data_IF_527849414507
#
_entry.id   IF_527849414507
#
_cell.length_a   1.000
_cell.length_b   1.000
_cell.length_c   1.000
_cell.angle_alpha   90.00
_cell.angle_beta   90.00
_cell.angle_gamma   90.00
#
_symmetry.space_group_name_H-M   'P 1'
#
loop_
_entity.id
_entity.type
_entity.pdbx_description
1 polymer ?
#
# COMPACT_ATOMS: atom_id res chain seq x y z
N UNK A 1 51.33 -33.64 -9.18
CA UNK A 1 50.74 -34.03 -9.99
C UNK A 1 49.75 -33.01 -10.83
N UNK A 2 50.32 -32.47 -12.40
CA UNK A 2 49.66 -32.15 -13.24
C UNK A 2 48.62 -30.67 -13.00
N UNK A 3 48.86 -29.79 -13.43
CA UNK A 3 49.17 -28.74 -14.69
C UNK A 3 49.23 -27.44 -14.44
N UNK A 4 49.86 -26.61 -14.63
CA UNK A 4 50.39 -25.70 -15.37
C UNK A 4 49.17 -24.42 -15.98
N UNK A 5 49.38 -22.90 -16.01
CA UNK A 5 49.02 -22.20 -16.42
C UNK A 5 50.65 -21.56 -16.95
N UNK A 6 50.62 -21.17 -18.24
CA UNK A 6 51.88 -20.62 -19.00
C UNK A 6 50.86 -19.64 -20.24
N UNK A 7 51.57 -18.47 -19.91
CA UNK A 7 52.32 -17.32 -21.72
C UNK A 7 51.93 -16.03 -21.30
N UNK A 8 52.86 -15.32 -20.91
CA UNK A 8 54.14 -15.18 -21.68
C UNK A 8 53.75 -14.45 -23.40
N UNK A 9 53.97 -13.34 -23.30
CA UNK A 9 55.08 -12.16 -23.17
C UNK A 9 55.14 -11.02 -23.73
N UNK A 10 55.20 -9.53 -23.79
CA UNK A 10 55.05 -8.88 -23.97
C UNK A 10 56.05 -8.16 -25.58
N UNK A 11 55.93 -7.87 -26.27
CA UNK A 11 56.75 -7.33 -27.69
C UNK A 11 56.25 -5.89 -28.24
N UNK A 12 56.79 -4.63 -28.31
CA UNK A 12 56.43 -3.78 -28.89
C UNK A 12 57.11 -3.61 -30.45
N UNK A 13 56.86 -3.28 -31.22
CA UNK A 13 57.14 -2.69 -32.75
C UNK A 13 56.74 -1.43 -32.96
N UNK A 14 57.77 -0.50 -32.84
CA UNK A 14 57.31 0.96 -33.20
C UNK A 14 57.84 0.57 -34.86
N UNK A 15 56.84 1.68 -35.94
CA UNK A 15 57.57 2.36 -37.02
C UNK A 15 56.70 3.40 -37.70
N UNK A 16 57.46 4.00 -38.07
CA UNK A 16 57.30 5.47 -38.29
C UNK A 16 55.95 5.99 -39.38
N UNK A 17 55.90 7.53 -38.83
CA UNK A 17 54.76 8.62 -39.05
C UNK A 17 54.82 8.80 -40.66
N UNK A 18 53.66 8.89 -41.05
CA UNK A 18 53.51 9.75 -42.57
C UNK A 18 52.18 10.75 -42.63
N UNK A 19 52.90 11.81 -42.36
CA UNK A 19 51.68 12.09 -42.90
C UNK A 19 50.82 13.20 -43.53
N UNK A 20 49.65 12.94 -44.31
CA UNK A 20 48.94 13.05 -45.10
C UNK A 20 47.48 13.76 -45.18
N UNK A 21 47.35 14.68 -45.10
CA UNK A 21 46.45 15.71 -45.51
C UNK A 21 45.22 15.08 -46.20
N UNK A 22 43.77 14.89 -45.48
CA UNK A 22 42.96 14.36 -46.66
C UNK A 22 41.73 14.87 -45.83
N UNK A 23 40.83 16.51 -46.05
CA UNK A 23 39.57 17.16 -45.93
C UNK A 23 38.56 16.24 -45.65
N UNK A 24 38.07 15.32 -44.89
CA UNK A 24 36.35 15.02 -44.50
C UNK A 24 35.79 15.97 -43.73
N UNK A 25 34.91 16.21 -44.35
CA UNK A 25 33.84 16.82 -43.72
C UNK A 25 33.16 15.85 -42.01
N UNK A 26 33.83 16.97 -41.29
CA UNK A 26 33.18 16.67 -40.11
C UNK A 26 31.36 16.76 -39.92
N UNK A 27 30.94 15.48 -40.04
CA UNK A 27 29.34 15.35 -39.40
C UNK A 27 29.25 15.95 -38.29
N UNK A 28 28.88 16.72 -37.88
CA UNK A 28 29.01 16.98 -36.25
C UNK A 28 27.31 16.30 -36.13
N UNK A 29 27.56 15.23 -35.90
CA UNK A 29 25.44 14.47 -35.68
C UNK A 29 25.40 15.38 -34.28
N UNK A 30 25.01 16.23 -34.16
CA UNK A 30 24.11 16.96 -33.01
C UNK A 30 23.55 16.12 -32.28
N UNK A 31 23.69 15.49 -31.29
CA UNK A 31 23.20 14.57 -30.45
C UNK A 31 22.18 15.80 -29.88
N UNK A 32 20.70 15.58 -30.71
CA UNK A 32 19.69 16.14 -30.27
C UNK A 32 19.16 15.25 -29.04
N UNK A 33 19.96 15.71 -28.32
CA UNK A 33 18.35 15.58 -27.04
C UNK A 33 17.66 15.92 -26.98
N UNK A 34 16.87 15.68 -27.82
CA UNK A 34 15.01 15.95 -27.41
C UNK A 34 14.93 15.25 -26.15
N UNK A 35 15.10 16.26 -25.12
CA UNK A 35 13.95 16.06 -24.16
C UNK A 35 12.84 16.30 -24.54
N UNK A 36 12.06 14.55 -24.68
CA UNK A 36 10.61 14.58 -24.34
C UNK A 36 10.46 15.15 -23.29
N UNK A 37 10.34 16.43 -22.46
CA UNK A 37 9.34 16.78 -21.67
C UNK A 37 8.17 16.52 -21.82
N UNK A 38 7.57 14.68 -21.75
CA UNK A 38 6.55 14.69 -21.79
C UNK A 38 6.23 15.51 -20.43
N UNK A 39 5.36 16.30 -20.17
CA UNK A 39 4.98 17.00 -18.74
C UNK A 39 4.55 15.89 -18.01
N UNK A 40 5.66 15.91 -16.86
CA UNK A 40 5.37 14.94 -15.64
C UNK A 40 4.39 15.72 -14.90
N UNK A 41 3.38 14.47 -15.20
CA UNK A 41 2.05 15.11 -14.41
C UNK A 41 2.20 14.95 -12.95
N UNK A 42 2.51 15.83 -12.29
CA UNK A 42 2.55 16.49 -11.09
C UNK A 42 2.13 15.40 -9.92
N UNK A 43 2.76 15.01 -9.14
CA UNK A 43 1.90 13.03 -8.50
C UNK A 43 2.33 11.73 -9.08
N UNK A 44 2.63 12.12 -10.33
CA UNK A 44 3.50 10.27 -10.81
C UNK A 44 5.03 10.29 -10.52
N UNK A 45 5.20 8.97 -10.20
CA UNK A 45 6.66 8.43 -9.81
C UNK A 45 7.68 8.71 -11.22
N UNK A 46 8.72 9.34 -10.93
CA UNK A 46 9.68 9.39 -12.03
C UNK A 46 10.20 8.13 -12.27
N UNK A 47 10.12 6.93 -11.64
CA UNK A 47 10.00 5.75 -11.79
C UNK A 47 9.07 4.89 -13.03
N UNK A 48 7.51 5.65 -12.87
CA UNK A 48 6.30 5.12 -13.35
C UNK A 48 6.77 5.24 -15.33
N UNK A 49 6.15 4.46 -16.10
CA UNK A 49 5.38 4.41 -17.27
C UNK A 49 3.86 5.68 -16.91
N UNK A 50 4.33 6.61 -17.30
CA UNK A 50 2.96 7.31 -17.17
C UNK A 50 1.53 7.28 -18.56
N UNK A 51 2.04 5.97 -19.28
CA UNK A 51 1.06 5.39 -19.98
C UNK A 51 0.61 4.00 -19.97
N UNK A 52 1.15 3.77 -18.75
CA UNK A 52 0.55 2.34 -18.32
C UNK A 52 -0.85 2.36 -17.79
N UNK A 53 -1.52 1.52 -18.44
CA UNK A 53 -2.96 1.44 -17.70
C UNK A 53 -3.23 0.27 -16.75
N UNK A 54 -4.43 0.38 -15.83
CA UNK A 54 -4.80 -0.30 -14.92
C UNK A 54 -4.44 -2.17 -15.59
N UNK A 55 -3.63 -2.72 -14.52
CA UNK A 55 -3.40 -4.14 -14.32
C UNK A 55 -3.78 -5.03 -15.57
N UNK A 56 -3.38 -5.35 -16.51
CA UNK A 56 -3.59 -6.63 -17.35
C UNK A 56 -4.64 -7.32 -17.17
N UNK A 57 -5.60 -7.59 -17.75
CA UNK A 57 -6.65 -8.56 -17.63
C UNK A 57 -7.93 -7.99 -16.82
N UNK A 58 -7.89 -6.51 -16.22
CA UNK A 58 -9.13 -5.62 -15.68
C UNK A 58 -9.85 -5.69 -17.24
N UNK A 59 -11.33 -5.73 -16.85
CA UNK A 59 -12.14 -5.25 -17.94
C UNK A 59 -12.22 -3.49 -17.92
N UNK A 60 -11.90 -2.56 -17.53
CA UNK A 60 -11.41 -1.21 -17.42
C UNK A 60 -10.95 -0.99 -18.27
N UNK A 61 -10.92 0.17 -19.05
CA UNK A 61 -10.18 0.68 -20.34
C UNK A 61 -10.47 2.40 -20.15
N UNK A 62 -9.68 2.90 -20.71
CA UNK A 62 -9.60 4.53 -20.91
C UNK A 62 -8.98 5.66 -19.94
N UNK A 63 -8.31 4.85 -18.66
CA UNK A 63 -7.97 5.09 -17.96
C UNK A 63 -6.60 5.53 -17.70
N UNK A 64 -5.96 6.99 -17.34
CA UNK A 64 -4.69 7.15 -17.56
C UNK A 64 -4.05 7.05 -16.04
N UNK A 65 -2.73 7.12 -16.16
CA UNK A 65 -2.07 7.14 -14.59
C UNK A 65 -1.70 8.79 -14.02
N UNK A 66 -2.61 9.12 -12.71
CA UNK A 66 -2.71 10.49 -12.69
C UNK A 66 -1.45 10.48 -11.31
N UNK A 67 -1.67 9.46 -10.53
CA UNK A 67 -0.76 9.85 -9.34
C UNK A 67 0.16 8.10 -9.05
N UNK A 68 1.28 8.27 -8.55
CA UNK A 68 1.94 7.08 -8.23
C UNK A 68 2.74 7.15 -7.11
N UNK A 69 3.29 5.76 -6.32
CA UNK A 69 4.85 5.47 -5.74
C UNK A 69 5.18 4.50 -6.23
N UNK A 70 6.13 4.25 -7.10
CA UNK A 70 7.17 2.90 -7.14
C UNK A 70 8.38 2.55 -6.37
N UNK A 71 8.36 3.41 -4.96
CA UNK A 71 8.94 3.29 -3.79
C UNK A 71 10.73 2.85 -4.45
N UNK A 72 10.96 3.88 -5.51
CA UNK A 72 12.54 3.95 -5.86
C UNK A 72 13.39 4.85 -5.00
N UNK A 73 12.49 5.29 -4.16
CA UNK A 73 13.88 6.19 -2.88
C UNK A 73 14.36 5.22 -2.22
N UNK A 74 15.03 6.12 -1.38
CA UNK A 74 15.85 5.29 -0.21
C UNK A 74 15.19 5.28 1.11
N UNK A 75 13.74 6.35 1.17
CA UNK A 75 13.20 6.64 2.14
C UNK A 75 11.54 7.14 2.18
N UNK A 76 10.63 6.70 2.91
CA UNK A 76 9.29 7.25 2.69
C UNK A 76 9.04 8.97 1.83
N UNK A 77 8.48 9.00 0.90
CA UNK A 77 8.33 10.44 0.53
C UNK A 77 7.31 11.11 1.28
N UNK A 78 7.92 11.74 2.21
CA UNK A 78 6.59 12.27 3.05
C UNK A 78 5.83 13.40 2.52
N UNK A 79 6.40 13.92 1.63
CA UNK A 79 5.60 14.85 0.30
C UNK A 79 4.34 14.12 -0.25
N UNK A 80 4.56 12.59 -0.46
CA UNK A 80 3.24 11.65 -0.64
C UNK A 80 2.74 11.37 0.17
N UNK A 81 3.06 11.11 1.51
CA UNK A 81 3.04 10.30 2.75
C UNK A 81 3.15 10.94 3.76
N UNK A 82 2.21 10.45 4.93
CA UNK A 82 2.43 10.76 6.38
C UNK A 82 2.26 9.20 7.16
N UNK A 83 2.98 9.23 7.68
CA UNK A 83 2.95 8.37 9.07
C UNK A 83 1.64 8.10 10.03
N UNK A 84 1.09 6.38 10.13
CA UNK A 84 0.05 6.36 10.66
C UNK A 84 1.23 5.87 12.13
N UNK A 85 0.38 6.16 13.10
CA UNK A 85 0.95 6.55 14.10
C UNK A 85 0.34 6.21 15.55
N UNK A 86 -1.43 5.85 15.48
CA UNK A 86 -2.09 5.59 16.61
C UNK A 86 -1.55 3.58 17.21
N UNK A 87 -2.12 4.05 18.26
CA UNK A 87 -2.28 2.46 18.73
C UNK A 87 -3.56 1.92 18.47
N UNK A 88 -3.55 0.71 17.72
CA UNK A 88 -4.74 -0.48 17.31
C UNK A 88 -4.13 -1.55 17.48
N UNK A 89 -5.34 -2.43 18.21
CA UNK A 89 -5.89 -3.62 19.08
C UNK A 89 -4.06 -3.96 19.86
N UNK A 90 -3.38 -4.65 19.01
CA UNK A 90 -2.26 -5.14 20.01
C UNK A 90 -0.70 -4.39 19.64
N UNK A 91 -1.09 -3.21 18.51
CA UNK A 91 0.57 -2.58 17.84
C UNK A 91 -0.19 -0.93 17.98
N UNK A 92 0.81 -0.89 18.37
CA UNK A 92 1.87 1.28 17.84
C UNK A 92 2.12 1.11 16.75
N UNK A 93 1.73 1.75 15.99
CA UNK A 93 2.35 2.20 14.54
C UNK A 93 3.71 3.30 14.53
N UNK A 94 4.69 3.06 13.93
CA UNK A 94 5.84 3.85 14.52
C UNK A 94 6.61 4.31 12.93
N UNK A 95 7.16 5.59 13.04
CA UNK A 95 7.87 5.99 11.79
C UNK A 95 8.73 5.48 11.45
N UNK A 96 9.86 4.44 12.14
CA UNK A 96 10.79 3.80 12.00
C UNK A 96 10.72 2.34 11.85
N UNK A 97 9.13 1.90 11.36
CA UNK A 97 8.93 0.38 11.26
C UNK A 97 8.67 0.77 10.03
N UNK A 98 8.52 1.69 8.86
CA UNK A 98 8.48 2.01 8.13
C UNK A 98 9.43 2.55 6.77
N UNK A 99 10.04 1.16 5.97
CA UNK A 99 11.10 1.29 5.15
C UNK A 99 11.14 1.56 4.01
N UNK A 100 11.89 1.81 3.01
CA UNK A 100 12.23 2.09 1.69
C UNK A 100 13.23 1.59 1.19
N UNK A 101 13.12 0.41 0.48
CA UNK A 101 14.36 0.11 -0.29
C UNK A 101 14.08 -0.99 -1.66
N UNK A 102 15.33 -0.83 -2.39
CA UNK A 102 15.29 -1.64 -3.38
C UNK A 102 14.43 -2.30 -4.54
N UNK A 103 12.95 -0.66 -4.50
CA UNK A 103 11.89 -1.05 -5.56
C UNK A 103 10.67 -0.95 -4.12
N UNK A 104 10.68 -1.45 -2.62
CA UNK A 104 9.77 -1.79 -2.41
C UNK A 104 9.70 -0.85 -1.00
N UNK A 105 8.29 -0.21 -0.05
CA UNK A 105 7.96 -0.25 0.64
C UNK A 105 7.92 -1.21 1.59
N UNK A 106 7.89 -1.28 2.99
CA UNK A 106 8.20 -1.81 3.92
C UNK A 106 7.43 -1.35 5.23
N UNK A 107 6.62 -2.54 5.93
CA UNK A 107 6.23 -2.08 7.14
C UNK A 107 7.28 -3.23 8.39
N UNK A 108 7.74 -3.01 8.75
CA UNK A 108 8.63 -4.08 9.71
C UNK A 108 7.75 -4.02 10.77
N UNK A 109 7.48 -5.50 11.29
CA UNK A 109 6.63 -6.23 12.53
C UNK A 109 7.43 -6.54 13.44
N UNK A 110 7.62 -6.16 14.87
CA UNK A 110 8.32 -6.36 16.11
C UNK A 110 7.22 -6.92 17.14
N UNK A 111 8.16 -7.32 18.06
CA UNK A 111 7.93 -7.88 19.44
C UNK A 111 8.80 -6.66 20.11
N UNK A 112 7.81 -5.87 20.67
CA UNK A 112 8.56 -4.18 21.33
C UNK A 112 7.84 -4.24 22.05
N UNK A 113 8.08 -4.00 23.38
CA UNK A 113 6.79 -3.29 24.99
C UNK A 113 6.46 -1.54 24.52
N UNK A 114 6.10 -0.77 23.88
CA UNK A 114 5.73 0.62 24.05
C UNK A 114 5.00 1.13 25.12
N UNK A 115 5.30 2.14 25.32
CA UNK A 115 4.34 2.94 26.06
C UNK A 115 2.57 3.74 25.11
N UNK A 116 1.68 3.08 25.54
CA UNK A 116 0.36 3.71 24.67
C UNK A 116 -0.74 4.22 25.99
N UNK A 117 -0.58 5.16 26.50
CA UNK A 117 -1.50 5.82 27.44
C UNK A 117 -3.05 6.04 26.95
N UNK A 118 -2.95 5.91 25.51
CA UNK A 118 -4.33 6.07 25.28
C UNK A 118 -4.64 4.73 24.52
N UNK A 119 -4.25 3.60 24.72
CA UNK A 119 -4.89 2.22 24.04
C UNK A 119 -6.45 2.33 24.88
N UNK A 120 -7.15 1.53 23.50
CA UNK A 120 -8.66 1.23 24.26
C UNK A 120 -8.92 -0.33 23.93
N UNK A 121 -7.56 -0.97 23.29
CA UNK A 121 -7.69 -2.42 23.18
C UNK A 121 -7.09 -3.72 23.91
N UNK A 122 -7.80 -4.23 24.49
CA UNK A 122 -7.34 -5.36 25.55
C UNK A 122 -6.07 -6.19 24.87
N UNK A 123 -4.88 -6.33 25.30
CA UNK A 123 -4.13 -6.62 25.03
C UNK A 123 -4.16 -8.19 25.22
N UNK A 124 -3.41 -9.27 24.95
CA UNK A 124 -2.93 -10.44 25.00
C UNK A 124 -2.79 -10.72 26.75
N UNK A 125 -3.94 -11.20 27.21
CA UNK A 125 -4.05 -11.96 28.96
C UNK A 125 -4.77 -11.19 29.52
N UNK A 126 -5.20 -10.23 29.01
CA UNK A 126 -6.45 -9.24 29.05
C UNK A 126 -7.83 -10.09 29.09
N UNK A 127 -8.53 -9.87 29.98
CA UNK A 127 -10.51 -10.26 29.82
C UNK A 127 -11.20 -9.08 29.61
N UNK A 128 -12.47 -9.93 29.09
CA UNK A 128 -13.66 -8.77 29.04
C UNK A 128 -13.86 -8.32 30.95
N UNK A 129 -13.80 -7.02 30.79
CA UNK A 129 -14.09 -6.37 32.00
C UNK A 129 -12.82 -5.37 32.58
N UNK A 130 -11.46 -5.79 32.09
CA UNK A 130 -10.07 -5.19 32.35
C UNK A 130 -10.27 -3.79 32.24
N UNK A 131 -9.20 -2.82 32.57
CA UNK A 131 -8.57 -1.53 31.99
C UNK A 131 -8.13 -2.37 30.98
N UNK A 132 -8.24 -1.57 29.53
CA UNK A 132 -7.24 -1.84 28.92
C UNK A 132 -5.49 -1.38 29.19
N UNK A 133 -4.68 -2.10 29.34
CA UNK A 133 -3.57 -1.88 29.41
C UNK A 133 -2.78 -0.34 28.84
N UNK A 134 -1.93 0.22 29.49
CA UNK A 134 -1.38 1.63 28.78
C UNK A 134 -0.21 1.20 28.34
N UNK A 135 -0.05 0.10 27.48
CA UNK A 135 1.42 -0.13 26.97
C UNK A 135 0.78 -1.16 25.59
N UNK A 136 1.36 -1.54 24.89
CA UNK A 136 0.94 -2.25 23.80
C UNK A 136 2.41 -3.33 23.41
N UNK A 137 2.15 -4.79 22.91
CA UNK A 137 3.23 -5.17 23.17
C UNK A 137 3.90 -5.62 22.01
N UNK A 138 3.69 -4.98 20.79
CA UNK A 138 4.15 -4.99 19.09
C UNK A 138 4.03 -3.66 18.88
N UNK A 139 5.05 -3.46 17.52
CA UNK A 139 5.31 -2.47 16.84
C UNK A 139 5.17 -2.93 15.30
N UNK A 140 4.28 -1.45 14.84
CA UNK A 140 4.22 -2.50 12.97
C UNK A 140 4.00 -0.35 12.90
N UNK A 141 3.96 -0.54 11.43
CA UNK A 141 3.61 0.51 10.66
C UNK A 141 2.64 0.56 10.14
N UNK A 142 2.38 1.85 8.87
CA UNK A 142 1.51 2.51 7.72
C UNK A 142 1.74 3.48 7.21
N UNK A 143 1.35 4.38 6.50
CA UNK A 143 1.60 5.27 5.47
C UNK A 143 -0.17 5.44 4.85
N UNK A 144 -0.26 6.64 4.60
CA UNK A 144 -1.34 7.63 4.31
C UNK A 144 -0.86 8.49 3.40
N UNK A 145 -1.58 8.32 2.51
CA UNK A 145 -1.49 9.42 1.27
C UNK A 145 -1.87 10.81 1.68
N UNK A 146 -0.97 12.01 1.07
CA UNK A 146 -1.26 13.70 1.43
C UNK A 146 -1.68 13.90 0.70
N UNK A 147 -2.14 13.30 -0.76
CA UNK A 147 -3.27 13.48 -1.41
C UNK A 147 -4.72 12.90 -1.31
N UNK A 148 -5.65 13.29 -1.73
CA UNK A 148 -7.09 12.41 -1.94
C UNK A 148 -7.90 12.75 -2.90
N UNK A 149 -7.92 11.39 -3.18
CA UNK A 149 -8.73 11.13 -4.26
C UNK A 149 -10.41 10.10 -4.23
N UNK A 150 -10.51 10.42 -5.55
CA UNK A 150 -12.32 10.09 -5.90
C UNK A 150 -12.39 9.38 -6.46
N UNK A 151 -13.15 9.19 -7.91
CA UNK A 151 -13.12 8.47 -8.69
C UNK A 151 -12.36 7.73 -9.61
N UNK A 152 -12.08 7.09 -9.57
CA UNK A 152 -10.80 6.23 -10.21
C UNK A 152 -10.40 4.69 -10.34
N UNK A 153 -9.18 4.59 -10.65
CA UNK A 153 -8.87 2.85 -10.70
C UNK A 153 -7.60 2.94 -9.57
N UNK A 154 -7.94 2.73 -8.23
CA UNK A 154 -6.72 2.16 -7.35
C UNK A 154 -6.20 1.04 -7.52
N UNK A 155 -4.61 0.94 -7.59
CA UNK A 155 -4.29 -0.12 -7.48
C UNK A 155 -2.96 -0.23 -6.74
N UNK A 156 -2.45 -1.68 -6.16
CA UNK A 156 -1.42 -1.71 -5.28
C UNK A 156 -0.67 -3.30 -5.19
N UNK A 157 0.15 -2.90 -5.70
CA UNK A 157 0.64 -4.45 -6.10
C UNK A 157 2.14 -5.04 -4.82
N UNK A 158 1.23 -5.87 -3.69
CA UNK A 158 1.66 -6.33 -2.59
C UNK A 158 1.76 -7.80 -2.46
N UNK A 159 2.30 -8.26 -0.93
CA UNK A 159 2.35 -9.45 -0.59
C UNK A 159 2.37 -9.57 1.23
N UNK A 160 1.84 -10.00 1.74
CA UNK A 160 1.78 -10.22 3.39
C UNK A 160 2.73 -11.33 3.71
N UNK A 161 2.85 -11.04 5.19
CA UNK A 161 3.39 -11.63 6.31
C UNK A 161 2.74 -12.55 6.18
N UNK A 162 3.48 -13.96 6.84
CA UNK A 162 2.78 -15.13 7.59
C UNK A 162 3.09 -14.97 8.93
N UNK A 163 1.95 -15.52 9.44
CA UNK A 163 2.09 -16.13 11.21
C UNK A 163 0.66 -15.72 11.89
N UNK A 164 0.08 -15.73 12.81
CA UNK A 164 -0.99 -15.69 13.92
C UNK A 164 -0.62 -14.29 14.20
N UNK A 165 -1.66 -13.40 14.30
CA UNK A 165 -1.96 -12.18 14.75
C UNK A 165 -1.75 -10.63 14.29
N UNK A 166 -1.24 -10.58 12.80
CA UNK A 166 -0.94 -9.37 12.08
C UNK A 166 -2.23 -9.24 10.97
N UNK A 167 -2.78 -8.05 10.79
CA UNK A 167 -4.10 -7.38 9.77
C UNK A 167 -3.25 -7.05 9.22
N UNK A 168 -3.05 -7.26 7.81
CA UNK A 168 -2.28 -6.53 6.44
C UNK A 168 -3.47 -5.77 5.56
N UNK A 169 -3.59 -4.60 5.38
CA UNK A 169 -4.42 -3.61 4.24
C UNK A 169 -4.07 -2.66 3.52
N UNK A 170 -4.65 -2.54 2.12
CA UNK A 170 -4.75 -1.80 1.77
C UNK A 170 -6.04 -1.55 1.09
N UNK A 171 -6.37 -0.08 1.66
CA UNK A 171 -7.85 0.52 1.78
C UNK A 171 -7.57 2.22 2.07
N UNK A 172 -8.64 2.45 1.57
CA UNK A 172 -9.10 3.71 1.28
C UNK A 172 -10.35 4.55 2.45
N UNK A 173 -9.17 5.40 3.09
CA UNK A 173 -10.85 6.88 3.85
C UNK A 173 -9.97 7.64 3.82
N UNK A 174 -10.84 8.58 4.48
CA UNK A 174 -10.52 9.86 4.33
C UNK A 174 -9.44 10.54 5.54
N UNK A 175 -8.38 10.97 5.59
CA UNK A 175 -7.96 10.88 6.33
C UNK A 175 -8.49 12.44 7.13
N UNK A 176 -8.63 12.04 8.32
CA UNK A 176 -8.99 13.58 9.34
C UNK A 176 -8.16 14.11 10.12
N UNK A 177 -6.75 13.49 10.18
CA UNK A 177 -5.85 13.87 10.93
C UNK A 177 -4.83 14.83 9.99
N UNK A 178 -4.91 15.55 8.80
CA UNK A 178 -4.48 16.39 7.97
C UNK A 178 -4.36 17.25 8.81
N UNK A 179 -2.91 17.84 9.14
CA UNK A 179 -2.92 18.89 10.01
C UNK A 179 -2.78 19.13 11.10
N UNK A 180 -3.53 17.57 11.97
CA UNK A 180 -3.76 17.50 13.59
C UNK A 180 -2.67 16.27 14.08
N UNK A 181 -1.63 16.92 15.72
CA UNK A 181 -1.07 16.13 16.30
C UNK A 181 -1.65 14.66 16.04
N UNK A 182 -0.16 13.82 15.67
CA UNK A 182 -0.04 12.03 16.02
C UNK A 182 -1.17 11.47 16.55
N UNK A 183 -1.33 12.32 17.58
CA UNK A 183 -2.25 11.48 18.87
C UNK A 183 -3.79 11.82 18.36
N UNK A 184 -4.11 12.19 17.37
CA UNK A 184 -5.35 12.42 17.06
C UNK A 184 -6.24 11.24 16.71
N UNK A 185 -5.36 10.30 15.80
CA UNK A 185 -5.73 9.30 14.71
C UNK A 185 -6.73 8.21 15.75
N UNK A 186 -7.24 8.25 17.13
CA UNK A 186 -8.32 7.68 17.65
C UNK A 186 -9.23 8.31 17.62
N UNK A 187 -9.87 9.80 16.55
CA UNK A 187 -10.90 9.78 16.89
C UNK A 187 -11.78 8.92 15.42
N UNK A 188 -12.32 8.20 16.19
CA UNK A 188 -13.42 7.12 15.21
C UNK A 188 -14.79 8.52 14.57
N UNK A 189 -14.74 8.14 13.47
CA UNK A 189 -15.58 9.39 12.20
C UNK A 189 -16.48 9.48 12.74
N UNK A 190 -17.22 8.61 14.21
CA UNK A 190 -18.60 8.74 14.76
C UNK A 190 -18.29 9.92 15.95
N UNK A 191 -17.09 10.51 16.11
CA UNK A 191 -17.27 11.37 17.41
C UNK A 191 -16.60 13.05 17.31
N UNK A 192 -16.38 13.16 15.88
CA UNK A 192 -16.41 14.48 15.31
C UNK A 192 -17.46 15.04 14.27
N UNK A 193 -18.83 16.18 14.60
CA UNK A 193 -19.79 16.51 14.42
C UNK A 193 -19.51 17.05 12.77
N UNK A 194 -18.47 17.97 12.52
CA UNK A 194 -18.10 18.30 11.71
C UNK A 194 -17.09 18.24 10.19
N UNK A 195 -16.28 17.25 10.80
CA UNK A 195 -15.39 16.43 9.71
C UNK A 195 -16.02 14.57 9.83
N UNK A 196 -16.32 14.31 8.63
CA UNK A 196 -16.78 12.53 9.07
C UNK A 196 -16.13 12.13 7.63
N UNK A 197 -15.24 11.09 7.42
CA UNK A 197 -15.82 10.22 6.27
C UNK A 197 -16.93 9.17 6.24
N UNK A 198 -17.43 9.46 5.46
CA UNK A 198 -18.66 8.76 4.87
C UNK A 198 -18.42 7.62 4.58
N UNK A 199 -17.52 6.99 3.90
CA UNK A 199 -17.22 6.03 3.30
C UNK A 199 -15.85 5.06 3.67
N UNK A 200 -15.56 4.13 3.39
CA UNK A 200 -14.26 3.49 4.03
C UNK A 200 -14.35 1.84 2.93
N UNK A 201 -13.46 2.15 2.10
CA UNK A 201 -13.38 1.17 0.56
C UNK A 201 -12.13 0.44 1.01
N UNK A 202 -12.54 -0.83 1.17
CA UNK A 202 -11.43 -2.30 1.66
C UNK A 202 -11.58 -3.34 0.50
N UNK A 203 -10.51 -2.72 -1.12
CA UNK A 203 -10.04 -3.58 -1.50
C UNK A 203 -9.01 -5.14 -1.20
N UNK A 204 -8.33 -4.82 -0.12
CA UNK A 204 -7.90 -5.89 0.71
C UNK A 204 -7.68 -5.70 2.33
N UNK A 205 -7.58 -6.79 3.09
CA UNK A 205 -7.93 -6.95 4.02
C UNK A 205 -7.26 -8.36 4.28
N UNK A 206 -6.08 -8.87 4.91
CA UNK A 206 -6.02 -10.32 5.40
C UNK A 206 -5.56 -10.13 6.82
N UNK A 207 -5.72 -11.11 7.69
CA UNK A 207 -5.60 -11.97 8.52
C UNK A 207 -4.23 -12.85 8.16
N UNK A 208 -2.82 -12.49 8.67
CA UNK A 208 -1.54 -13.82 8.23
C UNK A 208 -1.60 -15.05 8.74
N UNK A 209 -2.69 -15.05 9.85
CA UNK A 209 -3.02 -16.78 10.06
C UNK A 209 -3.41 -17.48 9.13
N UNK A 210 -3.61 -16.89 7.91
CA UNK A 210 -4.27 -17.80 6.65
C UNK A 210 -3.71 -16.78 5.17
N UNK A 211 -2.72 -17.65 4.94
CA UNK A 211 -2.40 -16.57 3.57
C UNK A 211 -3.42 -17.24 2.43
N UNK A 212 -4.10 -18.15 2.69
CA UNK A 212 -4.52 -17.77 0.99
C UNK A 212 -6.43 -17.42 1.16
N UNK A 213 -6.25 -16.42 2.37
CA UNK A 213 -7.52 -15.68 2.44
C UNK A 213 -7.49 -14.48 2.64
N UNK A 214 -8.49 -13.44 1.77
CA UNK A 214 -8.49 -12.07 2.34
C UNK A 214 -9.68 -11.59 2.04
N UNK A 215 -10.24 -10.19 2.36
CA UNK A 215 -11.77 -9.78 2.34
C UNK A 215 -11.70 -8.75 1.76
N UNK A 216 -12.97 -8.70 1.16
CA UNK A 216 -13.15 -7.14 0.44
C UNK A 216 -14.38 -6.65 0.92
N UNK A 217 -14.33 -5.40 1.44
CA UNK A 217 -15.17 -4.65 2.26
C UNK A 217 -15.81 -3.27 1.59
N UNK A 218 -16.47 -2.70 2.23
CA UNK A 218 -16.93 -1.10 1.97
C UNK A 218 -17.99 -1.26 3.23
N UNK A 219 -17.34 0.75 3.58
CA UNK A 219 -18.62 0.57 5.30
C UNK A 219 -19.26 1.86 4.64
N UNK A 220 -20.39 2.23 4.64
CA UNK A 220 -21.03 3.21 5.02
C UNK A 220 -20.92 3.81 6.15
N UNK A 221 -20.26 4.92 6.64
CA UNK A 221 -20.39 5.53 8.34
C UNK A 221 -21.56 6.73 8.74
N UNK A 222 -22.30 6.03 9.95
CA UNK A 222 -23.41 7.30 9.65
C UNK A 222 -24.27 7.19 8.72
N UNK A 223 -24.88 5.91 8.40
CA UNK A 223 -25.75 5.58 7.92
C UNK A 223 -27.22 6.05 8.28
N UNK A 224 -28.35 6.03 7.44
CA UNK A 224 -29.37 7.07 7.85
C UNK A 224 -30.14 5.80 8.68
N UNK A 225 -30.94 6.72 10.06
CA UNK A 225 -31.15 6.12 11.20
C UNK A 225 -32.63 4.88 10.17
N UNK A 226 -32.82 4.04 10.88
CA UNK A 226 -33.34 2.24 10.47
C UNK A 226 -32.80 1.59 9.40
N UNK A 227 -31.24 2.02 8.96
CA UNK A 227 -30.44 1.49 7.57
C UNK A 227 -29.62 0.68 8.18
N UNK A 228 -29.26 0.91 9.50
CA UNK A 228 -28.06 0.26 10.45
C UNK A 228 -28.24 -1.44 10.41
N UNK A 229 -27.02 -2.12 9.98
CA UNK A 229 -26.70 -3.05 10.29
C UNK A 229 -26.68 -3.53 12.23
N UNK A 230 -27.95 -4.50 12.43
CA UNK A 230 -28.41 -4.33 14.10
C UNK A 230 -27.10 -4.69 15.03
N UNK A 231 -26.97 -3.51 15.97
CA UNK A 231 -25.94 -3.88 16.45
C UNK A 231 -24.51 -3.16 15.94
N UNK A 232 -24.64 -3.03 15.16
CA UNK A 232 -23.45 -2.01 14.60
C UNK A 232 -23.82 -0.23 13.91
N UNK A 233 -22.57 0.48 14.09
CA UNK A 233 -22.87 1.80 13.83
C UNK A 233 -22.31 2.20 12.31
N UNK A 234 -22.25 1.26 11.39
CA UNK A 234 -22.01 1.50 9.86
C UNK A 234 -22.50 0.19 9.56
N UNK A 235 -22.99 0.66 8.23
CA UNK A 235 -23.16 -0.36 7.04
C UNK A 235 -21.99 -1.20 5.84
N UNK A 236 -22.41 -2.32 6.19
CA UNK A 236 -21.36 -3.14 5.69
C UNK A 236 -21.91 -2.75 3.70
N UNK A 237 -21.23 -3.31 3.13
CA UNK A 237 -21.36 -3.00 1.34
C UNK A 237 -20.38 -4.09 0.83
N UNK A 238 -20.90 -4.60 -0.04
CA UNK A 238 -20.52 -5.70 -0.80
C UNK A 238 -19.28 -6.74 -0.56
N UNK A 239 -19.56 -6.86 0.99
CA UNK A 239 -18.31 -7.80 1.69
C UNK A 239 -17.97 -9.01 1.13
N UNK A 240 -17.41 -9.64 0.51
CA UNK A 240 -16.73 -10.85 0.11
C UNK A 240 -15.65 -11.28 0.55
N UNK A 241 -15.35 -12.51 1.15
CA UNK A 241 -14.34 -13.84 1.59
C UNK A 241 -13.88 -14.14 0.58
N UNK A 242 -12.44 -14.25 0.19
CA UNK A 242 -11.77 -14.46 -1.02
C UNK A 242 -11.20 -15.61 -0.43
N UNK A 243 -11.45 -17.06 -0.69
CA UNK A 243 -10.23 -17.93 -0.33
C UNK A 243 -9.75 -18.87 -1.75
N UNK A 244 -8.32 -18.75 -1.53
CA UNK A 244 -7.73 -19.43 -2.88
C UNK A 244 -7.34 -21.06 -2.32
N UNK A 245 -8.11 -21.76 -3.46
CA UNK A 245 -8.47 -23.43 -3.56
C UNK A 245 -7.27 -24.08 -4.14
N UNK A 246 -6.43 -23.07 -5.23
CA UNK A 246 -4.89 -23.68 -5.99
C UNK A 246 -4.10 -23.19 -4.77
N UNK A 247 -2.70 -23.15 -5.68
CA UNK A 247 -1.41 -22.74 -4.99
C UNK A 247 -1.31 -21.42 -4.96
N UNK A 248 -2.09 -20.62 -5.21
CA UNK A 248 -2.54 -18.80 -4.87
C UNK A 248 -1.92 -19.00 -3.49
N UNK A 249 -0.98 -18.32 -2.86
CA UNK A 249 -0.03 -17.68 -1.93
C UNK A 249 -0.06 -16.15 -1.62
N UNK A 250 -1.03 -15.62 -0.58
CA UNK A 250 -0.54 -13.82 -0.42
C UNK A 250 0.54 -13.72 0.21
N UNK A 251 1.74 -14.96 0.22
CA UNK A 251 2.93 -14.36 0.88
C UNK A 251 3.93 -14.14 -0.85
N UNK A 252 3.24 -14.14 -1.31
CA UNK A 252 3.49 -13.86 -2.99
C UNK A 252 3.31 -12.81 -3.38
N UNK A 253 3.75 -12.18 -4.32
CA UNK A 253 3.16 -10.65 -4.98
C UNK A 253 2.32 -10.45 -5.65
N UNK A 254 1.37 -10.40 -5.35
CA UNK A 254 -0.22 -10.35 -6.28
C UNK A 254 -0.48 -8.47 -6.70
N UNK A 255 -1.36 -8.32 -7.25
CA UNK A 255 -2.25 -6.76 -8.08
C UNK A 255 -3.95 -6.81 -7.40
N UNK A 256 -3.78 -6.14 -6.02
CA UNK A 256 -4.88 -5.98 -5.60
C UNK A 256 -5.59 -4.82 -6.62
N UNK A 257 -6.48 -4.51 -7.02
CA UNK A 257 -7.20 -3.62 -7.84
C UNK A 257 -8.60 -2.95 -7.30
N UNK A 258 -8.83 -1.50 -7.57
CA UNK A 258 -10.59 -1.67 -7.27
C UNK A 258 -10.84 -0.12 -8.29
N UNK A 259 -11.79 -0.44 -9.30
CA UNK A 259 -12.48 1.00 -9.65
C UNK A 259 -13.26 0.93 -8.63
N UNK A 260 -13.62 2.63 -8.43
CA UNK A 260 -14.50 3.22 -7.65
C UNK A 260 -15.14 4.62 -8.87
N UNK A 261 -16.40 4.26 -8.99
CA UNK A 261 -17.21 5.41 -9.78
C UNK A 261 -18.09 5.96 -8.71
N UNK A 262 -19.07 6.70 -9.54
CA UNK A 262 -19.99 7.24 -8.70
C UNK A 262 -21.57 6.39 -8.20
N UNK A 263 -21.19 5.75 -9.21
CA UNK A 263 -22.41 4.14 -9.08
C UNK A 263 -21.80 2.75 -8.63
N UNK A 264 -20.52 2.55 -8.96
CA UNK A 264 -19.84 0.69 -8.93
C UNK A 264 -18.90 0.90 -7.91
N UNK A 265 -18.74 -0.16 -7.20
CA UNK A 265 -17.16 -0.73 -7.03
C UNK A 265 -17.17 -1.86 -7.55
N UNK A 266 -15.83 -1.56 -8.67
CA UNK A 266 -15.07 -3.44 -9.17
C UNK A 266 -14.09 -3.88 -8.40
N UNK A 267 -13.53 -4.88 -7.71
CA UNK A 267 -12.67 -5.18 -6.70
C UNK A 267 -12.21 -6.24 -7.74
N UNK A 268 -10.87 -6.07 -7.47
CA UNK A 268 -9.58 -6.96 -8.86
C UNK A 268 -8.51 -7.94 -8.40
N UNK A 269 -8.15 -8.96 -8.60
CA UNK A 269 -7.13 -9.54 -7.88
C UNK A 269 -6.44 -10.08 -9.13
N UNK A 270 -5.58 -9.71 -9.37
CA UNK A 270 -4.20 -10.02 -10.54
C UNK A 270 -5.20 -9.47 -11.63
N UNK A 271 -6.32 -8.75 -11.86
CA UNK A 271 -6.73 -8.38 -12.90
C UNK A 271 -8.02 -8.82 -13.07
N UNK A 272 -8.23 -9.75 -12.74
CA UNK A 272 -9.53 -10.68 -12.78
C UNK A 272 -10.65 -9.83 -11.86
N UNK A 273 -11.68 -9.52 -12.08
CA UNK A 273 -12.99 -8.91 -11.63
C UNK A 273 -12.91 -10.11 -10.26
N UNK A 274 -13.23 -10.04 -9.40
CA UNK A 274 -13.68 -10.44 -7.80
C UNK A 274 -15.08 -10.26 -7.31
N UNK A 275 -15.42 -8.87 -7.70
CA UNK A 275 -16.66 -8.64 -6.96
C UNK A 275 -16.97 -6.99 -7.35
N UNK A 276 -18.49 -7.26 -7.84
CA UNK A 276 -18.87 -5.83 -8.59
C UNK A 276 -19.73 -5.21 -7.49
N UNK A 277 -20.47 -4.15 -6.90
CA UNK A 277 -21.51 -3.68 -5.75
C UNK A 277 -21.87 -2.35 -6.14
N UNK A 278 -23.15 -2.28 -6.31
CA UNK A 278 -23.75 -1.28 -6.74
C UNK A 278 -23.69 -0.25 -5.72
N UNK A 279 -22.46 1.06 -5.69
CA UNK A 279 -22.42 1.75 -4.68
C UNK A 279 -22.61 3.34 -5.30
N UNK A 280 -24.05 3.92 -5.21
CA UNK A 280 -24.27 4.86 -5.99
C UNK A 280 -24.52 5.77 -5.00
N UNK A 281 -23.96 7.22 -5.49
CA UNK A 281 -23.73 8.61 -4.30
C UNK A 281 -24.68 8.89 -4.15
N UNK A 282 -26.17 8.54 -4.97
CA UNK A 282 -27.19 8.83 -4.15
C UNK A 282 -28.17 8.39 -3.24
N UNK A 283 -27.41 7.31 -3.02
CA UNK A 283 -27.41 6.63 -1.79
C UNK A 283 -26.51 6.11 -0.65
N UNK A 284 -25.06 6.09 -1.32
CA UNK A 284 -24.17 6.41 -0.26
C UNK A 284 -23.48 7.64 -0.09
N UNK A 285 -23.70 8.11 0.73
CA UNK A 285 -22.36 9.63 0.56
C UNK A 285 -21.38 9.56 0.10
N UNK A 286 -20.72 9.71 -1.00
CA UNK A 286 -19.51 9.91 -1.39
C UNK A 286 -18.35 10.81 -0.68
N UNK A 287 -16.78 10.79 -0.46
CA UNK A 287 -16.31 11.89 -0.44
C UNK A 287 -15.12 10.98 -0.49
N UNK A 288 -14.04 12.10 -1.14
CA UNK A 288 -12.88 12.09 -1.33
C UNK A 288 -11.76 11.49 -0.17
N UNK A 289 -11.18 10.30 -0.47
CA UNK A 289 -10.31 9.41 0.49
C UNK A 289 -9.01 9.16 0.21
N UNK A 290 -7.85 9.33 1.50
CA UNK A 290 -6.51 8.88 1.26
C UNK A 290 -6.27 7.30 1.16
N UNK A 291 -5.56 6.66 0.08
CA UNK A 291 -4.73 5.54 0.25
C UNK A 291 -3.96 4.89 1.78
N UNK A 292 -4.65 3.78 2.22
CA UNK A 292 -3.83 3.60 3.21
C UNK A 292 -2.79 2.28 3.35
N UNK A 293 -1.86 2.21 3.50
CA UNK A 293 -1.37 0.95 3.48
C UNK A 293 -1.01 0.60 5.24
N UNK A 294 -1.35 -0.37 5.71
CA UNK A 294 -1.36 -0.56 6.91
C UNK A 294 -0.60 -2.26 7.36
N UNK A 295 -0.68 -2.07 8.58
CA UNK A 295 -0.38 -3.21 8.99
C UNK A 295 -0.83 -3.22 10.87
N UNK A 296 -1.27 -3.77 11.58
CA UNK A 296 -2.00 -3.83 13.18
C UNK A 296 -1.49 -5.34 13.59
N UNK A 297 -1.00 -5.53 14.81
CA UNK A 297 -1.21 -6.40 15.37
C UNK A 297 -2.54 -6.63 16.14
N UNK A 298 -3.46 -8.03 16.07
CA UNK A 298 -4.80 -7.97 16.08
C UNK A 298 -4.97 -9.70 16.24
N UNK A 299 -6.36 -9.41 17.50
CA UNK A 299 -7.48 -11.11 17.32
C UNK A 299 -8.13 -11.21 16.06
N UNK A 300 -7.92 -10.49 15.01
CA UNK A 300 -8.54 -11.13 13.92
C UNK A 300 -8.01 -12.13 13.65
N UNK A 301 -8.81 -13.48 12.21
CA UNK A 301 -8.99 -14.71 12.31
C UNK A 301 -8.60 -15.02 13.38
N UNK A 302 -9.23 -14.76 14.35
CA UNK A 302 -10.02 -15.32 15.86
C UNK A 302 -8.75 -16.28 16.50
N UNK A 303 -6.90 -15.19 16.24
CA UNK A 303 -6.09 -15.00 17.38
C UNK A 303 -6.49 -15.40 18.14
N UNK A 304 -5.14 -16.00 18.86
CA UNK A 304 -5.00 -15.51 20.52
C UNK A 304 -3.71 -14.69 21.05
N UNK A 305 -2.66 -14.85 20.42
CA UNK A 305 -1.49 -14.30 20.47
C UNK A 305 -1.56 -13.62 18.58
N UNK A 306 0.34 -13.32 18.82
CA UNK A 306 1.09 -13.08 17.86
C UNK A 306 1.84 -14.47 17.78
N UNK A 307 2.34 -14.71 16.75
CA UNK A 307 3.59 -15.80 16.36
C UNK A 307 4.82 -15.06 16.87
N UNK A 308 5.47 -14.85 17.83
CA UNK A 308 6.70 -14.18 18.31
C UNK A 308 7.83 -14.79 17.94
N UNK A 309 7.68 -16.14 17.32
CA UNK A 309 8.49 -16.90 16.53
C UNK A 309 8.92 -16.96 15.31
N UNK A 310 8.10 -15.83 14.34
CA UNK A 310 8.09 -15.54 13.17
C UNK A 310 8.87 -13.82 13.05
N UNK A 311 8.61 -12.78 14.17
CA UNK A 311 9.12 -12.00 14.02
C UNK A 311 10.54 -11.90 14.21
N UNK A 312 11.51 -10.71 13.56
CA UNK A 312 10.86 -9.42 12.72
C UNK A 312 10.20 -10.26 11.59
N UNK A 313 9.22 -9.59 11.10
CA UNK A 313 8.40 -10.11 9.39
C UNK A 313 7.80 -8.70 8.79
N UNK A 314 7.53 -9.03 7.72
CA UNK A 314 7.42 -7.53 7.01
C UNK A 314 5.85 -7.61 5.66
N UNK A 315 5.20 -6.55 5.93
CA UNK A 315 4.21 -6.66 4.74
C UNK A 315 5.12 -5.40 3.52
N UNK A 316 4.86 -6.15 2.43
CA UNK A 316 5.66 -5.36 0.66
C UNK A 316 4.94 -5.23 0.29
N UNK A 317 5.39 -3.74 -0.26
CA UNK A 317 4.52 -3.18 -1.76
C UNK A 317 5.27 -2.82 -2.50
N UNK A 318 4.99 -3.21 -3.68
CA UNK A 318 5.54 -2.57 -4.68
C UNK A 318 5.85 -1.24 -5.46
N UNK A 319 4.53 -1.26 -5.76
CA UNK A 319 3.71 -0.02 -6.17
C UNK A 319 2.71 0.50 -5.60
N UNK A 320 1.88 1.67 -5.33
CA UNK A 320 0.83 2.05 -5.42
C UNK A 320 0.53 3.20 -6.48
N UNK A 321 -0.68 3.22 -7.30
CA UNK A 321 -0.70 3.65 -8.75
C UNK A 321 -2.12 4.10 -8.65
N UNK A 322 -2.76 5.04 -8.77
CA UNK A 322 -4.45 5.67 -8.90
C UNK A 322 -4.75 6.49 -10.06
N UNK A 323 -5.40 5.58 -11.28
CA UNK A 323 -5.72 6.18 -12.55
C UNK A 323 -7.11 7.15 -12.58
N UNK A 324 -7.50 7.74 -13.77
CA UNK A 324 -8.65 8.66 -13.50
C UNK A 324 -8.74 8.40 -15.23
N UNK A 325 -10.33 8.41 -15.91
CA UNK A 325 -10.87 8.46 -16.87
C UNK A 325 -10.52 9.50 -17.48
#
# INVERSE_FOLDING_TARGET
MNIIMFLSRCSIKKVSAISLSLAGLLSVSGCNMTSNTTDRVAGVDPASDPNVQPYQGTAVSGYKLTWSDEFNGTEVDENRWHYRVDCKHWSQQKPENNKVYGGLYRTILKKETVSCPNNRWLQPGQSKGDKPAGVVQYTAGGIISNDEFRYGYYEARLKTPVGAGWHSSFWMMRNLTKGQDASSLAQNPLTRKDVTSQIELDPFENDSIDPKHFQIDAHQWKPEPGTEDPGRTQNKVGTKQVYFKDDTLLTDFHVIGMEFTETTLRYFFDGKLMKETSFAADRYKHNDVSIWLTVIGTYLGKTQAIDDSRLPEQFQVDYVRFFEK
#
